data_IF_026238723549
#
_entry.id   IF_026238723549
#
_cell.length_a   1.000
_cell.length_b   1.000
_cell.length_c   1.000
_cell.angle_alpha   90.00
_cell.angle_beta   90.00
_cell.angle_gamma   90.00
#
_symmetry.space_group_name_H-M   'P 1'
#
loop_
_entity.id
_entity.type
_entity.pdbx_description
1 polymer ?
#
# COMPACT_ATOMS: atom_id res chain seq x y z
N UNK A 1 -4.42 7.20 -3.94
CA UNK A 1 -3.68 5.76 -3.60
C UNK A 1 -4.30 5.03 -2.85
N UNK A 2 -4.30 3.94 -2.51
CA UNK A 2 -4.83 3.08 -1.65
C UNK A 2 -3.13 2.42 -1.29
N UNK A 3 -2.65 3.05 -0.46
CA UNK A 3 -1.09 2.65 0.21
C UNK A 3 -0.94 3.97 1.65
N UNK A 4 0.00 3.45 2.11
CA UNK A 4 0.23 4.30 3.42
C UNK A 4 1.38 5.88 2.44
N UNK A 5 1.50 6.94 3.06
CA UNK A 5 2.48 7.77 2.81
C UNK A 5 3.72 7.49 2.56
N UNK A 6 4.59 8.30 1.43
CA UNK A 6 5.37 7.80 0.84
C UNK A 6 5.52 8.64 -0.31
N UNK A 7 6.86 8.84 -0.53
CA UNK A 7 7.34 9.84 -1.86
C UNK A 7 6.80 8.74 -3.15
N UNK A 8 6.65 7.95 -3.62
CA UNK A 8 6.13 7.60 -4.64
C UNK A 8 4.44 7.70 -4.53
N UNK A 9 3.86 7.61 -3.73
CA UNK A 9 2.20 8.15 -3.22
C UNK A 9 2.11 9.18 -3.19
N UNK A 10 2.94 10.00 -2.97
CA UNK A 10 2.80 11.74 -2.92
C UNK A 10 2.97 12.30 -4.71
N UNK A 11 3.94 11.27 -5.38
CA UNK A 11 4.01 11.70 -6.74
C UNK A 11 2.94 11.23 -7.79
N UNK A 12 2.61 9.94 -7.20
CA UNK A 12 1.16 9.71 -7.85
C UNK A 12 -0.03 10.68 -8.21
N UNK A 13 -0.17 11.22 -6.53
CA UNK A 13 -1.16 12.07 -6.61
C UNK A 13 -0.73 13.28 -7.07
N UNK A 14 0.43 13.68 -6.65
CA UNK A 14 0.82 15.39 -8.05
C UNK A 14 0.65 15.23 -9.46
N UNK A 15 0.69 13.63 -10.09
CA UNK A 15 0.57 13.51 -10.88
C UNK A 15 -0.88 13.45 -11.88
N UNK A 16 -1.60 12.90 -10.61
CA UNK A 16 -3.11 12.75 -11.48
C UNK A 16 -3.27 14.12 -10.96
N UNK A 17 -3.35 14.63 -10.14
CA UNK A 17 -3.52 16.18 -9.78
C UNK A 17 -3.54 17.19 -10.85
N UNK A 18 -2.16 16.40 -12.13
CA UNK A 18 -1.82 17.23 -13.01
C UNK A 18 -2.79 16.72 -13.82
N UNK A 19 -3.48 15.97 -14.18
CA UNK A 19 -4.13 15.46 -15.32
C UNK A 19 -3.12 14.38 -15.91
N UNK A 20 -2.29 13.58 -15.40
CA UNK A 20 -1.29 12.73 -16.21
C UNK A 20 -2.60 11.32 -16.66
N UNK A 21 -2.10 10.80 -18.09
CA UNK A 21 -2.97 9.48 -18.36
C UNK A 21 -2.83 8.47 -17.43
N UNK A 22 -3.47 7.30 -17.12
CA UNK A 22 -3.36 6.47 -16.93
C UNK A 22 -2.06 5.21 -16.92
N UNK A 23 -1.92 5.91 -18.45
CA UNK A 23 -0.83 4.92 -18.36
C UNK A 23 0.67 5.40 -18.34
N UNK A 24 0.62 6.77 -18.10
CA UNK A 24 1.72 7.58 -17.12
C UNK A 24 1.84 7.44 -15.63
N UNK A 25 0.49 7.09 -14.75
CA UNK A 25 -0.24 6.91 -13.67
C UNK A 25 0.67 5.15 -13.33
N UNK A 26 0.64 4.66 -14.28
CA UNK A 26 0.78 2.89 -14.28
C UNK A 26 1.87 2.76 -14.57
N UNK A 27 3.13 3.61 -15.36
CA UNK A 27 4.11 3.56 -15.31
C UNK A 27 4.99 3.99 -14.59
N UNK A 28 4.36 4.79 -13.76
CA UNK A 28 4.75 5.62 -12.69
C UNK A 28 5.03 4.84 -11.45
N UNK A 29 3.82 3.94 -11.53
CA UNK A 29 3.46 3.38 -10.20
C UNK A 29 4.12 2.05 -10.31
N UNK A 30 4.67 1.55 -11.36
CA UNK A 30 5.57 0.33 -11.46
C UNK A 30 4.86 -1.16 -11.38
N UNK A 31 3.61 -1.37 -11.09
CA UNK A 31 2.96 -2.46 -11.29
C UNK A 31 3.49 -3.76 -10.08
N UNK A 32 3.28 -4.53 -10.28
CA UNK A 32 4.09 -5.71 -9.49
C UNK A 32 5.51 -5.31 -8.91
N UNK A 33 6.20 -4.11 -9.86
CA UNK A 33 7.58 -4.13 -9.11
C UNK A 33 7.77 -3.26 -8.07
N UNK A 34 6.75 -2.10 -8.05
CA UNK A 34 6.24 -1.07 -7.09
C UNK A 34 6.04 -1.47 -5.62
N UNK A 35 4.85 -2.91 -6.39
CA UNK A 35 4.50 -3.33 -4.88
C UNK A 35 5.63 -4.44 -4.45
N UNK A 36 6.62 -4.97 -4.85
CA UNK A 36 7.25 -5.87 -4.53
C UNK A 36 8.66 -4.95 -3.88
N UNK A 37 8.87 -3.63 -4.13
CA UNK A 37 9.76 -2.89 -3.62
C UNK A 37 9.55 -2.23 -1.84
N UNK A 38 8.13 -1.89 -2.32
CA UNK A 38 7.67 -1.29 -1.38
C UNK A 38 7.17 -2.48 0.21
N UNK A 39 6.34 -3.47 -0.16
CA UNK A 39 5.56 -4.69 0.20
C UNK A 39 7.02 -5.87 1.06
N UNK A 40 7.56 -6.32 0.06
CA UNK A 40 8.78 -7.66 0.29
C UNK A 40 10.21 -6.70 0.80
N UNK A 41 10.25 -6.00 0.16
CA UNK A 41 11.92 -5.23 0.21
C UNK A 41 11.79 -4.20 1.22
N UNK A 42 10.80 -3.46 1.96
CA UNK A 42 10.76 -2.41 3.11
C UNK A 42 10.76 -0.98 2.35
N UNK A 43 10.84 -1.04 0.73
CA UNK A 43 11.47 0.85 1.30
C UNK A 43 10.23 1.39 0.13
N UNK A 44 9.61 2.23 0.83
CA UNK A 44 8.41 2.83 0.67
C UNK A 44 9.02 4.28 -0.11
N UNK A 45 9.87 4.55 -0.96
CA UNK A 45 10.54 5.79 -1.34
C UNK A 45 10.27 5.67 -2.94
N UNK A 46 10.72 4.07 -3.25
CA UNK A 46 10.65 3.73 -4.75
C UNK A 46 9.65 2.77 -4.81
N UNK A 47 8.86 2.03 -3.72
CA UNK A 47 7.88 1.19 -3.82
C UNK A 47 6.45 1.80 -3.11
N UNK A 48 5.33 1.06 -3.56
CA UNK A 48 4.46 1.28 -2.40
C UNK A 48 3.61 0.08 -1.52
N UNK A 49 3.29 0.37 -0.92
CA UNK A 49 2.50 -0.69 0.46
C UNK A 49 1.27 -0.06 0.65
N UNK A 50 0.55 -1.60 -0.44
CA UNK A 50 -0.87 -2.12 -0.35
C UNK A 50 -1.87 -1.95 1.04
N UNK A 51 -2.38 -1.06 1.84
CA UNK A 51 -3.17 -1.66 2.88
C UNK A 51 -4.73 -1.40 3.02
N UNK A 52 -5.38 -1.74 3.70
CA UNK A 52 -6.71 -1.33 3.82
C UNK A 52 -7.17 -0.59 4.94
N UNK A 53 -7.96 0.32 4.98
CA UNK A 53 -8.33 1.40 6.12
C UNK A 53 -8.88 0.72 6.96
N UNK A 54 -8.90 -0.99 7.39
CA UNK A 54 -8.25 -1.34 8.54
C UNK A 54 -7.35 -1.47 9.42
N UNK A 55 -6.44 -0.88 8.92
CA UNK A 55 -4.98 -1.28 9.12
C UNK A 55 -4.89 -0.14 10.74
N UNK A 56 -5.18 0.57 10.71
CA UNK A 56 -5.66 1.85 11.83
C UNK A 56 -5.73 0.64 13.59
N UNK A 57 -6.61 -0.63 13.18
CA UNK A 57 -7.35 -1.26 14.19
C UNK A 57 -6.14 -2.40 14.33
N UNK A 58 -5.09 -2.49 14.08
CA UNK A 58 -3.82 -3.50 13.77
C UNK A 58 -2.98 -2.89 14.61
N UNK A 59 -3.07 -3.44 15.93
CA UNK A 59 -2.08 -2.89 17.62
C UNK A 59 -1.14 -3.70 17.34
N UNK A 60 -0.95 -4.75 17.23
CA UNK A 60 0.36 -5.74 17.33
C UNK A 60 0.65 -6.94 16.43
N UNK A 61 1.44 -7.35 16.03
CA UNK A 61 1.32 -8.75 15.62
C UNK A 61 0.65 -9.90 15.52
N UNK A 62 0.12 -10.41 15.20
CA UNK A 62 -0.49 -11.71 15.78
C UNK A 62 -0.63 -12.66 14.19
N UNK A 63 -0.61 -13.95 15.03
CA UNK A 63 -0.75 -15.39 14.48
C UNK A 63 -1.87 -15.17 13.56
N UNK A 64 -2.13 -16.44 12.44
CA UNK A 64 -3.28 -16.28 12.13
C UNK A 64 -4.33 -16.89 12.57
N UNK A 65 -4.16 -17.80 13.30
CA UNK A 65 -4.62 -18.67 14.89
C UNK A 65 -5.25 -17.39 15.14
N UNK A 66 -4.83 -16.84 15.77
CA UNK A 66 -5.40 -15.67 17.04
C UNK A 66 -5.98 -14.65 16.33
N UNK A 67 -5.96 -14.13 14.93
CA UNK A 67 -6.82 -13.89 14.28
C UNK A 67 -8.12 -14.14 14.06
N UNK A 68 -8.08 -15.62 13.57
CA UNK A 68 -9.58 -16.32 13.26
C UNK A 68 -10.09 -16.71 14.55
N UNK A 69 -9.33 -16.87 15.58
CA UNK A 69 -10.16 -17.30 16.64
C UNK A 69 -10.79 -16.03 17.18
N UNK A 70 -10.13 -14.31 17.19
CA UNK A 70 -10.78 -13.47 17.57
C UNK A 70 -11.88 -12.83 16.53
N UNK A 71 -12.23 -13.73 15.69
CA UNK A 71 -13.51 -13.73 14.45
C UNK A 71 -15.00 -14.46 15.09
N UNK A 72 -14.29 -15.75 15.36
CA UNK A 72 -14.97 -16.82 15.65
C UNK A 72 -16.24 -16.89 16.38
N UNK A 73 -15.62 -15.99 17.79
CA UNK A 73 -16.18 -15.68 18.65
C UNK A 73 -17.48 -15.17 18.65
N UNK A 74 -18.79 -15.42 18.93
CA UNK A 74 -19.85 -14.73 18.58
C UNK A 74 -20.52 -14.86 19.66
#
# INVERSE_FOLDING_TARGET
YRSLPGRLAEKLVAMDKAGASNEALGEAMGGLRGLRVGMLEGNADEGYIALGTGIGSIRSVKSVAEVVDALTVS
#
